data_IF_509756182780
#
_entry.id   IF_509756182780
#
_cell.length_a   1.000
_cell.length_b   1.000
_cell.length_c   1.000
_cell.angle_alpha   90.00
_cell.angle_beta   90.00
_cell.angle_gamma   90.00
#
_symmetry.space_group_name_H-M   'P 1'
#
loop_
_entity.id
_entity.type
_entity.pdbx_description
1 polymer ?
#
# COMPACT_ATOMS: atom_id res chain seq x y z
N UNK A 1 3.19 -22.11 16.84
CA UNK A 1 2.64 -20.77 16.24
C UNK A 1 2.89 -20.36 14.69
N UNK A 2 3.59 -20.56 14.31
CA UNK A 2 3.73 -19.60 12.38
C UNK A 2 2.80 -20.66 11.79
N UNK A 3 2.94 -22.29 11.75
CA UNK A 3 1.46 -22.29 11.11
C UNK A 3 0.32 -22.51 10.83
N UNK A 4 -0.68 -21.48 11.93
CA UNK A 4 -1.41 -21.16 12.52
C UNK A 4 -1.73 -20.35 11.11
N UNK A 5 -1.16 -18.93 11.44
CA UNK A 5 -0.67 -17.70 10.04
C UNK A 5 -0.95 -18.29 8.95
N UNK A 6 -0.16 -19.57 8.28
CA UNK A 6 -0.04 -19.98 7.41
C UNK A 6 -1.15 -20.47 6.54
N UNK A 7 -1.95 -20.93 7.50
CA UNK A 7 -3.05 -22.32 7.35
C UNK A 7 -4.43 -21.59 7.20
N UNK A 8 -4.43 -20.28 8.10
CA UNK A 8 -5.90 -19.55 8.93
C UNK A 8 -5.63 -18.46 8.93
N UNK A 9 -4.53 -18.13 8.49
CA UNK A 9 -4.59 -16.17 8.17
C UNK A 9 -4.13 -15.59 7.01
N UNK A 10 -3.53 -14.39 6.88
CA UNK A 10 -2.80 -14.08 5.48
C UNK A 10 -3.07 -14.26 4.46
N UNK A 11 -4.39 -14.57 3.89
CA UNK A 11 -4.93 -14.74 2.73
C UNK A 11 -5.89 -13.93 2.24
N UNK A 12 -6.08 -13.52 1.06
CA UNK A 12 -7.02 -12.10 0.65
C UNK A 12 -8.56 -13.07 0.32
N UNK A 13 -9.19 -12.23 0.85
CA UNK A 13 -10.60 -12.62 0.80
C UNK A 13 -11.54 -11.82 -0.05
N UNK A 14 -12.60 -12.26 -0.93
CA UNK A 14 -13.70 -11.70 -1.55
C UNK A 14 -14.34 -11.02 -0.70
N UNK A 15 -14.75 -9.97 -1.09
CA UNK A 15 -15.60 -8.64 -0.35
C UNK A 15 -16.79 -9.59 0.10
N UNK A 16 -17.81 -10.88 -0.36
CA UNK A 16 -18.34 -11.13 -0.37
C UNK A 16 -18.42 -12.43 1.09
N UNK A 17 -17.28 -12.42 1.17
CA UNK A 17 -17.11 -13.65 2.50
C UNK A 17 -17.06 -12.86 3.80
N UNK A 18 -17.37 -13.59 4.36
CA UNK A 18 -17.51 -12.86 5.94
C UNK A 18 -17.31 -14.36 7.30
N UNK A 19 -17.08 -13.89 8.54
CA UNK A 19 -16.56 -14.79 9.69
C UNK A 19 -17.69 -16.20 9.42
N UNK A 20 -18.98 -16.39 9.14
CA UNK A 20 -19.80 -17.52 9.00
C UNK A 20 -19.78 -18.24 7.75
N UNK A 21 -18.94 -17.98 6.62
CA UNK A 21 -19.05 -18.50 5.42
C UNK A 21 -17.67 -18.87 4.84
N UNK A 22 -16.42 -18.70 5.62
CA UNK A 22 -15.16 -18.55 5.48
C UNK A 22 -14.37 -19.81 5.76
N UNK A 23 -14.30 -20.40 4.05
CA UNK A 23 -13.23 -21.61 4.06
C UNK A 23 -11.86 -21.35 3.58
N UNK A 24 -11.02 -21.52 4.63
CA UNK A 24 -9.59 -20.58 4.79
C UNK A 24 -8.94 -22.36 3.72
N UNK A 25 -9.38 -23.39 3.19
CA UNK A 25 -8.51 -24.48 2.81
C UNK A 25 -8.78 -24.24 1.16
N UNK A 26 -9.35 -23.43 1.17
CA UNK A 26 -9.73 -23.00 -0.54
C UNK A 26 -8.70 -22.23 -0.66
N UNK A 27 -8.09 -21.46 -0.33
CA UNK A 27 -6.85 -20.11 -0.31
C UNK A 27 -5.62 -20.53 0.06
N UNK A 28 -4.98 -19.72 -1.10
CA UNK A 28 -3.15 -19.85 -1.02
C UNK A 28 -2.48 -18.92 -0.23
N UNK A 29 -2.08 -18.77 0.77
CA UNK A 29 -1.39 -18.06 1.54
C UNK A 29 -0.80 -16.69 0.77
N UNK A 30 -0.82 -15.60 0.83
CA UNK A 30 -0.60 -14.30 0.31
C UNK A 30 1.17 -14.68 0.33
N UNK A 31 1.69 -14.62 -0.43
CA UNK A 31 3.44 -14.35 -0.26
C UNK A 31 3.92 -13.58 -1.13
N UNK A 32 3.47 -12.77 -1.76
CA UNK A 32 3.85 -11.64 -2.49
C UNK A 32 2.76 -10.67 -2.26
N UNK A 33 3.28 -9.18 -2.29
CA UNK A 33 2.09 -7.95 -2.37
C UNK A 33 2.13 -6.96 -3.43
N UNK A 34 0.81 -7.02 -3.29
CA UNK A 34 0.57 -5.76 -4.50
C UNK A 34 1.52 -4.28 -4.33
N UNK A 35 1.31 -3.61 -5.16
CA UNK A 35 1.58 -2.09 -5.34
C UNK A 35 1.23 -1.73 -4.54
N UNK A 36 1.59 -0.80 -3.71
CA UNK A 36 1.12 0.10 -2.02
C UNK A 36 1.75 1.26 -2.08
N UNK A 37 0.91 2.09 -2.00
CA UNK A 37 1.44 3.67 -1.53
C UNK A 37 0.80 4.28 -0.25
N UNK A 38 1.31 5.12 0.55
CA UNK A 38 0.39 5.86 1.28
C UNK A 38 1.47 7.23 1.73
N UNK A 39 0.24 8.56 2.00
CA UNK A 39 1.27 9.37 2.65
C UNK A 39 1.46 9.76 3.76
N UNK A 40 2.70 10.15 4.38
CA UNK A 40 2.45 9.87 6.01
C UNK A 40 3.28 11.80 6.45
N UNK A 41 3.52 12.17 5.66
CA UNK A 41 3.58 13.84 6.02
C UNK A 41 2.24 15.02 6.55
N UNK A 42 1.08 13.70 6.42
CA UNK A 42 -0.02 14.71 6.67
C UNK A 42 -0.96 13.67 7.60
N UNK A 43 -1.58 13.77 8.11
CA UNK A 43 -2.62 13.64 8.86
C UNK A 43 -3.75 13.18 7.81
N UNK A 44 -5.31 12.33 8.05
CA UNK A 44 -6.28 12.42 7.41
C UNK A 44 -6.84 13.43 7.33
N UNK A 45 -7.16 14.12 8.42
CA UNK A 45 -7.79 15.72 8.67
C UNK A 45 -7.07 16.60 8.93
N UNK A 46 -6.38 17.05 8.53
CA UNK A 46 -5.15 18.46 9.01
C UNK A 46 -5.81 19.38 8.42
N UNK A 47 -5.57 20.49 9.31
CA UNK A 47 -5.88 21.80 8.89
C UNK A 47 -4.84 22.38 8.59
N UNK A 48 -4.56 23.09 7.17
CA UNK A 48 -3.44 23.25 6.65
C UNK A 48 -3.20 24.67 6.59
N UNK A 49 -2.41 25.79 6.84
CA UNK A 49 -2.34 27.04 6.60
C UNK A 49 -2.06 27.36 5.34
N UNK A 50 -2.67 28.06 4.99
CA UNK A 50 -2.61 28.66 3.49
C UNK A 50 -1.01 28.56 2.98
N UNK A 51 -0.24 28.25 2.24
CA UNK A 51 0.83 27.96 1.73
C UNK A 51 1.65 26.66 0.90
N UNK A 52 2.65 27.05 0.61
CA UNK A 52 3.49 25.98 0.21
C UNK A 52 3.34 24.46 1.29
N UNK A 53 2.73 23.44 0.85
CA UNK A 53 2.21 22.04 1.29
C UNK A 53 3.68 21.01 0.89
N UNK A 54 4.27 20.75 2.07
CA UNK A 54 5.05 19.48 1.29
C UNK A 54 4.45 17.85 1.47
N UNK A 55 4.24 17.41 0.52
CA UNK A 55 3.78 15.93 0.66
C UNK A 55 4.48 14.87 0.66
N UNK A 56 4.74 13.76 1.37
CA UNK A 56 6.01 12.57 1.56
C UNK A 56 4.89 11.31 2.19
N UNK A 57 5.86 10.39 1.43
CA UNK A 57 5.19 9.33 2.03
C UNK A 57 6.24 7.84 1.34
N UNK A 58 5.41 6.78 1.34
CA UNK A 58 6.46 5.62 0.55
C UNK A 58 5.10 5.10 -0.33
N UNK A 59 5.51 3.92 -1.40
CA UNK A 59 5.49 3.35 -2.22
C UNK A 59 6.60 2.36 -2.26
N UNK A 60 6.25 0.89 -2.35
CA UNK A 60 6.63 -0.44 -2.14
C UNK A 60 5.99 -1.09 -2.75
N UNK A 61 6.32 -2.03 -3.51
CA UNK A 61 5.81 -3.46 -4.06
C UNK A 61 6.78 -4.50 -4.20
N UNK A 62 6.08 -5.96 -4.09
CA UNK A 62 6.71 -7.17 -3.67
C UNK A 62 7.21 -7.87 -4.63
N UNK A 63 8.17 -8.87 -4.42
CA UNK A 63 8.39 -9.61 -5.43
C UNK A 63 9.69 -8.93 -6.23
N UNK A 64 10.69 -8.33 -5.75
CA UNK A 64 11.67 -7.53 -5.62
C UNK A 64 11.68 -6.22 -7.21
N UNK A 65 10.14 -5.92 -7.21
CA UNK A 65 9.61 -5.19 -8.13
C UNK A 65 10.05 -3.58 -7.50
N UNK A 66 10.72 -3.00 -8.41
CA UNK A 66 10.78 -1.46 -8.07
C UNK A 66 9.55 -0.45 -8.61
N UNK A 67 9.63 0.68 -7.87
CA UNK A 67 8.33 2.16 -8.31
C UNK A 67 8.48 2.37 -9.78
N UNK A 68 8.12 2.43 -10.71
CA UNK A 68 8.32 3.14 -11.78
C UNK A 68 8.01 5.01 -11.55
N UNK A 69 7.02 5.32 -10.48
CA UNK A 69 6.34 5.81 -10.95
C UNK A 69 5.33 6.23 -9.68
N UNK A 70 5.33 7.83 -9.33
CA UNK A 70 4.19 8.04 -8.04
C UNK A 70 3.44 9.26 -8.65
N UNK A 71 2.03 9.26 -8.60
CA UNK A 71 1.69 10.44 -9.39
C UNK A 71 0.37 10.82 -8.02
N UNK A 72 0.38 12.21 -7.75
CA UNK A 72 -0.09 12.79 -6.71
C UNK A 72 -1.37 13.82 -6.66
N UNK A 73 -2.56 13.39 -6.56
CA UNK A 73 -3.60 14.24 -6.63
C UNK A 73 -3.95 14.85 -5.50
N UNK A 74 -4.11 16.71 -5.84
CA UNK A 74 -5.12 16.95 -4.81
C UNK A 74 -6.31 17.81 -4.70
N UNK A 75 -6.97 17.14 -5.74
CA UNK A 75 -8.39 17.53 -6.27
C UNK A 75 -9.18 16.06 -6.21
N UNK A 76 -8.77 15.46 -5.52
CA UNK A 76 -9.86 14.14 -5.48
C UNK A 76 -9.50 13.11 -6.65
N UNK A 77 -8.60 13.27 -7.09
CA UNK A 77 -7.87 12.28 -8.74
C UNK A 77 -8.56 12.91 -9.59
N UNK A 78 -8.79 14.46 -10.22
CA UNK A 78 -9.41 14.95 -11.29
C UNK A 78 -7.86 15.34 -11.59
N UNK A 79 -7.08 15.56 -11.46
CA UNK A 79 -5.55 15.70 -12.13
C UNK A 79 -4.32 15.24 -11.31
N UNK A 80 -3.65 14.81 -11.77
CA UNK A 80 -2.02 14.15 -11.19
C UNK A 80 -0.91 15.42 -11.79
N UNK A 81 -0.29 14.72 -10.59
CA UNK A 81 1.21 15.56 -10.83
C UNK A 81 2.35 14.62 -10.58
N UNK A 82 3.13 14.03 -11.40
CA UNK A 82 4.44 12.83 -11.11
C UNK A 82 5.32 13.89 -9.68
N UNK A 83 5.62 12.60 -8.57
CA UNK A 83 5.94 13.24 -7.26
C UNK A 83 8.06 12.71 -7.66
N UNK A 84 8.73 13.29 -7.23
CA UNK A 84 10.18 13.15 -7.46
C UNK A 84 10.13 11.65 -6.10
N UNK A 85 10.48 11.02 -6.71
CA UNK A 85 10.69 9.74 -6.03
C UNK A 85 12.60 9.17 -5.62
N UNK A 86 13.05 9.31 -4.01
CA UNK A 86 14.63 9.41 -3.52
C UNK A 86 14.64 7.45 -3.18
N UNK A 87 15.19 6.86 -3.83
CA UNK A 87 15.94 5.48 -3.60
C UNK A 87 17.42 5.58 -3.10
N UNK A 88 17.98 5.31 -1.93
CA UNK A 88 19.30 4.90 -1.65
C UNK A 88 20.09 3.58 -2.34
N UNK A 89 20.64 4.11 -3.14
CA UNK A 89 21.91 3.19 -4.15
C UNK A 89 22.21 2.09 -3.26
N UNK A 90 22.06 0.94 -3.58
CA UNK A 90 22.61 -0.30 -3.36
C UNK A 90 21.77 -0.73 -1.86
N UNK A 91 20.83 -0.38 -1.88
CA UNK A 91 19.43 -1.10 -0.61
C UNK A 91 18.62 -1.86 -2.12
N UNK A 92 18.61 -3.12 -1.65
CA UNK A 92 17.48 -3.83 -2.65
C UNK A 92 16.43 -4.27 -1.14
N UNK A 93 14.77 -3.93 -1.74
CA UNK A 93 14.04 -4.04 -0.47
C UNK A 93 13.69 -5.26 -1.38
#
# INVERSE_FOLDING_TARGET
MFGLLYAKGLQNVSPTVNWDNINWSTRRPQMDFPVQSAICSLEDVTAIKPGKVKVCGYAASGGGRGIERVDVSVDGGKTWVEASKQQKTGVLI
#
